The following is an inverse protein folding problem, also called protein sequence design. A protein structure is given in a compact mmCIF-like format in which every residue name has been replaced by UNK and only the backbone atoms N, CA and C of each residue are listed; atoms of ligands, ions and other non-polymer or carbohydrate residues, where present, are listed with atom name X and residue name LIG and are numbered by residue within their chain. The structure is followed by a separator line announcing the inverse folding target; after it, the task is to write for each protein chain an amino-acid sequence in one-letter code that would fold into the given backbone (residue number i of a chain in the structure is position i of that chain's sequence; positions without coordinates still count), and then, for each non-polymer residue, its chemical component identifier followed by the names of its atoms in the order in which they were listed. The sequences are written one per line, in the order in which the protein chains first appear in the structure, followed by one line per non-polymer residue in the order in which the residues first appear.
data_IF_201811674147
#
_entry.id   IF_201811674147
#
_cell.length_a   1.000
_cell.length_b   1.000
_cell.length_c   1.000
_cell.angle_alpha   90.00
_cell.angle_beta   90.00
_cell.angle_gamma   90.00
#
_symmetry.space_group_name_H-M   'P 1'
#
loop_
_entity.id
_entity.type
_entity.pdbx_description
1 polymer ?
#
# COMPACT_ATOMS: atom_id res chain seq x y z
N UNK A 1 -9.48 6.35 10.65
CA UNK A 1 -8.75 5.27 9.75
C UNK A 1 -7.42 5.51 10.13
N UNK A 2 -6.36 6.21 10.46
CA UNK A 2 -4.87 5.90 10.65
C UNK A 2 -4.79 4.90 11.49
N UNK A 3 -5.83 4.75 12.77
CA UNK A 3 -6.06 3.42 13.48
C UNK A 3 -6.21 2.02 12.48
N UNK A 4 -7.02 2.23 11.59
CA UNK A 4 -7.15 1.22 10.41
C UNK A 4 -5.56 1.06 10.19
N UNK A 5 -5.14 2.03 9.19
CA UNK A 5 -3.99 1.73 8.85
C UNK A 5 -2.65 1.07 9.80
N UNK A 6 -2.68 1.32 11.05
CA UNK A 6 -1.89 0.83 11.72
C UNK A 6 -2.32 -0.61 12.05
N UNK A 7 -3.29 -0.92 11.68
CA UNK A 7 -3.65 -2.07 12.62
C UNK A 7 -3.89 -3.72 11.81
N UNK A 8 -3.72 -2.65 10.47
CA UNK A 8 -3.93 -3.80 9.08
C UNK A 8 -2.80 -4.43 8.55
N UNK A 9 -1.63 -4.07 9.18
CA UNK A 9 -0.52 -5.03 8.80
C UNK A 9 -0.61 -6.23 9.83
N UNK A 10 -1.64 -6.20 10.96
CA UNK A 10 -1.16 -7.44 11.81
C UNK A 10 -2.50 -8.53 10.99
N UNK A 11 -2.76 -8.79 9.89
CA UNK A 11 -3.48 -9.49 8.98
C UNK A 11 -2.42 -10.38 8.77
N UNK A 12 -1.39 -9.73 8.63
CA UNK A 12 -0.40 -10.48 7.70
C UNK A 12 -0.02 -11.58 8.66
N UNK A 13 0.38 -11.03 10.11
CA UNK A 13 0.56 -11.53 11.58
C UNK A 13 -0.94 -13.26 11.60
N UNK A 14 -1.91 -12.55 11.26
CA UNK A 14 -3.36 -13.82 11.49
C UNK A 14 -2.97 -14.73 10.23
N UNK A 15 -2.72 -14.42 9.24
CA UNK A 15 -2.87 -15.05 7.96
C UNK A 15 -1.82 -16.36 8.45
N UNK A 16 -0.36 -15.70 8.69
CA UNK A 16 0.87 -16.31 8.92
C UNK A 16 0.48 -17.74 10.16
N UNK A 17 0.02 -17.24 11.16
CA UNK A 17 -0.65 -17.91 12.21
C UNK A 17 -1.90 -19.16 11.94
N UNK A 18 -2.48 -18.83 11.22
CA UNK A 18 -3.92 -19.43 10.78
C UNK A 18 -3.28 -20.63 9.19
N UNK A 19 -2.04 -20.08 8.48
CA UNK A 19 -1.60 -21.04 7.47
C UNK A 19 -0.67 -21.28 7.64
N UNK A 20 0.20 -21.07 8.55
CA UNK A 20 1.90 -21.50 8.78
C UNK A 20 2.47 -22.51 8.07
N UNK A 21 1.33 -23.62 8.02
CA UNK A 21 2.16 -25.53 7.53
C UNK A 21 2.19 -25.34 6.09
N UNK A 22 1.13 -24.73 5.28
CA UNK A 22 0.89 -23.86 4.01
C UNK A 22 1.82 -23.18 3.36
N UNK A 23 2.03 -21.97 4.14
CA UNK A 23 3.04 -21.25 3.94
C UNK A 23 4.62 -21.42 4.04
N UNK A 24 4.73 -22.43 5.05
CA UNK A 24 6.30 -22.42 5.02
C UNK A 24 6.41 -23.98 3.88
N UNK A 25 5.42 -24.74 2.92
CA UNK A 25 6.16 -25.30 2.00
C UNK A 25 5.69 -24.75 0.91
N UNK A 26 4.81 -23.58 0.50
CA UNK A 26 5.03 -22.65 -0.49
C UNK A 26 5.79 -21.13 -0.78
N UNK A 27 6.22 -20.74 0.01
CA UNK A 27 7.55 -19.27 0.20
C UNK A 27 8.59 -20.05 0.55
N UNK A 28 9.27 -18.81 0.47
CA UNK A 28 10.85 -19.15 0.63
C UNK A 28 11.15 -19.16 2.21
N UNK A 29 10.54 -17.71 2.88
CA UNK A 29 10.50 -17.31 4.82
C UNK A 29 9.53 -17.11 5.12
N UNK A 30 9.08 -17.73 6.19
CA UNK A 30 7.93 -17.24 6.73
C UNK A 30 7.72 -16.34 7.91
N UNK A 31 9.13 -16.44 8.64
CA UNK A 31 9.13 -15.67 9.39
C UNK A 31 9.66 -13.77 9.25
N UNK A 32 9.80 -13.33 7.91
CA UNK A 32 10.55 -12.22 6.96
C UNK A 32 8.78 -11.39 7.06
N UNK A 33 7.67 -12.35 7.09
CA UNK A 33 6.44 -11.90 6.96
C UNK A 33 5.86 -11.33 8.28
N UNK A 34 6.89 -11.77 9.61
CA UNK A 34 6.53 -11.02 11.45
C UNK A 34 6.69 -9.59 10.90
N UNK A 35 8.77 -10.07 10.33
CA UNK A 35 9.26 -8.22 10.62
C UNK A 35 8.81 -7.67 9.44
N UNK A 36 7.98 -7.88 8.24
CA UNK A 36 7.47 -7.44 7.22
C UNK A 36 6.54 -6.25 8.12
N UNK A 37 5.20 -6.76 8.41
CA UNK A 37 4.74 -6.65 9.37
C UNK A 37 4.75 -5.30 10.42
N UNK A 38 5.96 -5.85 10.84
CA UNK A 38 6.74 -4.74 11.97
C UNK A 38 6.74 -3.50 11.66
N UNK A 39 7.54 -3.66 10.27
CA UNK A 39 8.18 -2.76 9.69
C UNK A 39 6.92 -1.98 8.76
N UNK A 40 5.60 -2.12 8.84
CA UNK A 40 4.48 -1.38 8.09
C UNK A 40 3.26 -0.86 9.31
N UNK A 41 3.62 -1.68 10.45
CA UNK A 41 3.23 -0.30 11.49
C UNK A 41 3.80 0.20 11.73
N UNK A 42 5.30 0.20 11.97
CA UNK A 42 6.16 1.24 12.49
C UNK A 42 6.37 2.51 11.18
N UNK A 43 6.22 2.19 9.88
CA UNK A 43 5.49 3.01 8.75
C UNK A 43 4.13 3.88 9.24
N UNK A 44 3.12 3.02 9.74
CA UNK A 44 1.85 4.11 10.21
C UNK A 44 2.31 4.98 11.03
N UNK A 45 2.83 4.53 12.25
CA UNK A 45 3.01 5.11 13.07
C UNK A 45 3.55 6.55 13.03
N UNK A 46 5.04 6.53 11.90
CA UNK A 46 5.81 7.76 11.55
C UNK A 46 4.89 8.54 10.53
N UNK A 47 3.65 7.79 10.31
CA UNK A 47 2.82 8.90 9.38
C UNK A 47 1.79 9.47 10.25
N UNK A 48 1.47 8.93 11.42
CA UNK A 48 0.53 9.35 12.75
C UNK A 48 1.26 10.46 13.34
N UNK A 49 3.06 10.44 13.39
CA UNK A 49 2.78 10.88 14.43
C UNK A 49 4.08 12.31 13.15
N UNK A 50 3.96 12.65 11.83
CA UNK A 50 3.69 13.66 10.91
C UNK A 50 2.73 14.24 10.40
N UNK A 51 1.55 13.56 10.50
CA UNK A 51 -0.08 14.12 10.60
C UNK A 51 -0.34 14.68 11.93
N UNK A 52 0.36 14.18 13.33
CA UNK A 52 0.30 14.88 14.39
C UNK A 52 0.93 16.26 14.41
N UNK A 53 2.06 16.60 13.82
CA UNK A 53 2.69 17.43 13.69
C UNK A 53 1.73 18.65 12.52
N UNK A 54 1.56 17.79 11.99
CA UNK A 54 0.64 18.73 10.59
C UNK A 54 -0.87 19.25 11.43
N UNK A 55 -1.50 18.76 12.75
CA UNK A 55 -2.42 19.69 13.34
C UNK A 55 -3.18 18.74 12.32
N UNK A 56 -3.31 17.44 11.25
CA UNK A 56 -4.27 16.53 10.83
C UNK A 56 -4.73 17.50 9.72
N UNK A 57 -4.12 18.54 9.05
CA UNK A 57 -4.71 19.57 8.05
C UNK A 57 -3.49 19.21 7.24
N UNK A 58 -4.15 18.77 5.86
CA UNK A 58 -2.86 18.33 4.86
C UNK A 58 -3.54 19.19 4.23
N UNK A 59 -2.47 20.07 3.40
CA UNK A 59 -2.29 20.81 2.63
C UNK A 59 -0.76 21.01 1.75
N UNK A 60 -0.70 22.02 0.43
CA UNK A 60 0.61 21.58 0.07
C UNK A 60 1.50 22.64 0.44
N UNK A 61 1.37 23.40 1.37
CA UNK A 61 1.98 23.69 2.36
C UNK A 61 2.68 23.11 3.39
N UNK A 62 1.78 21.93 4.07
CA UNK A 62 2.30 21.00 5.16
C UNK A 62 3.72 20.17 5.01
N UNK A 63 3.98 19.48 5.39
CA UNK A 63 5.34 18.12 5.45
C UNK A 63 4.79 16.99 5.12
N UNK A 64 3.30 16.54 5.50
CA UNK A 64 2.56 15.40 4.90
C UNK A 64 2.22 15.93 3.43
N UNK A 65 1.59 17.29 2.82
CA UNK A 65 1.16 18.00 1.74
C UNK A 65 2.56 17.65 0.61
N UNK A 66 3.68 18.21 1.16
CA UNK A 66 4.48 18.04 0.52
C UNK A 66 5.74 17.06 0.18
N UNK A 67 4.68 15.60 0.86
CA UNK A 67 5.41 14.88 0.82
C UNK A 67 7.72 15.05 1.31
N UNK A 68 7.65 15.94 2.37
CA UNK A 68 9.35 16.36 2.70
C UNK A 68 8.84 16.75 4.27
N UNK A 69 9.80 15.76 4.87
CA UNK A 69 9.66 15.73 6.44
C UNK A 69 10.72 14.62 6.49
N UNK A 70 11.42 14.41 8.11
CA UNK A 70 11.65 13.36 8.62
C UNK A 70 10.62 11.85 9.01
N UNK A 71 9.61 12.44 9.56
CA UNK A 71 8.60 11.55 9.71
C UNK A 71 7.94 11.04 8.25
N UNK A 72 7.87 11.81 7.50
CA UNK A 72 7.15 10.96 5.74
C UNK A 72 8.35 10.62 5.25
N UNK A 73 9.58 10.74 5.32
CA UNK A 73 10.78 9.85 4.84
C UNK A 73 10.94 8.20 5.55
N UNK A 74 10.55 8.86 6.87
CA UNK A 74 10.56 7.43 8.01
C UNK A 74 9.31 6.33 7.31
N UNK A 75 8.40 7.23 7.33
CA UNK A 75 7.17 6.40 6.71
C UNK A 75 7.16 5.66 5.34
N UNK A 76 7.72 6.45 4.59
CA UNK A 76 8.08 5.95 3.32
C UNK A 76 9.72 4.95 3.10
N UNK A 77 10.45 4.93 4.01
CA UNK A 77 11.62 4.22 4.04
C UNK A 77 10.77 3.04 4.79
N UNK A 78 10.16 2.70 5.80
CA UNK A 78 9.82 1.81 6.71
C UNK A 78 8.26 0.93 5.49
N UNK A 79 7.82 1.49 5.02
CA UNK A 79 6.66 1.07 4.01
C UNK A 79 7.23 0.37 2.75
N UNK A 80 8.97 0.37 2.33
CA UNK A 80 8.84 0.02 1.42
C UNK A 80 9.82 -1.32 2.26
N UNK A 81 10.63 -1.07 3.09
CA UNK A 81 11.04 -1.81 3.75
C UNK A 81 10.76 -3.40 4.20
N UNK A 82 8.82 -2.95 4.80
CA UNK A 82 7.65 -3.89 4.77
C UNK A 82 8.07 -4.86 3.56
N UNK A 83 7.40 -4.01 2.58
CA UNK A 83 7.36 -4.61 1.54
C UNK A 83 8.15 -5.53 0.42
N UNK A 84 9.67 -5.17 0.75
CA UNK A 84 10.60 -5.83 0.36
C UNK A 84 11.10 -6.71 0.92
N UNK A 85 10.60 -6.91 2.34
CA UNK A 85 10.22 -8.26 3.57
C UNK A 85 9.59 -9.21 2.95
N UNK A 86 8.31 -8.55 2.53
CA UNK A 86 7.58 -9.52 1.81
C UNK A 86 7.80 -10.50 0.31
N UNK A 87 8.41 -9.61 0.07
CA UNK A 87 9.03 -9.66 -1.48
C UNK A 87 10.13 -10.85 -1.47
N UNK A 88 11.59 -11.28 -0.67
CA UNK A 88 12.15 -11.58 0.13
C UNK A 88 11.49 -13.04 1.01
N UNK A 89 10.03 -12.76 1.26
CA UNK A 89 9.87 -13.84 2.03
C UNK A 89 9.07 -14.59 1.32
N UNK A 90 8.18 -13.92 0.02
CA UNK A 90 7.71 -15.06 -1.36
C UNK A 90 8.98 -15.73 -1.84
N UNK A 91 9.81 -14.76 -1.94
CA UNK A 91 11.15 -15.62 -3.21
C UNK A 91 12.14 -15.33 -3.15
N UNK A 92 12.61 -15.21 -2.43
CA UNK A 92 14.02 -14.81 -1.72
C UNK A 92 15.19 -15.76 -1.97
N UNK A 93 14.72 -17.24 -2.14
CA UNK A 93 15.82 -17.73 -3.04
C UNK A 93 16.23 -17.57 -4.13
N UNK A 94 15.98 -16.18 -4.58
CA UNK A 94 16.51 -16.33 -6.01
C UNK A 94 17.35 -14.74 -5.88
N UNK A 95 18.33 -14.61 -6.17
CA UNK A 95 19.59 -13.61 -5.84
C UNK A 95 19.52 -12.21 -5.99
N UNK A 96 19.01 -12.28 -7.16
CA UNK A 96 17.93 -11.13 -7.93
C UNK A 96 16.89 -10.48 -7.10
N UNK A 97 16.04 -11.33 -6.39
CA UNK A 97 14.91 -10.75 -5.38
C UNK A 97 16.16 -10.07 -4.27
N UNK A 98 16.29 -10.58 -3.87
CA UNK A 98 17.30 -10.26 -2.54
C UNK A 98 18.13 -8.73 -3.32
N UNK A 99 18.70 -8.39 -4.10
CA UNK A 99 19.66 -7.37 -4.55
C UNK A 99 19.21 -6.35 -4.86
N UNK A 100 17.62 -6.58 -5.77
CA UNK A 100 16.47 -5.72 -6.06
C UNK A 100 16.06 -5.37 -4.84
N UNK A 101 15.91 -5.78 -3.67
CA UNK A 101 15.05 -5.63 -2.65
C UNK A 101 15.95 -4.48 -1.56
N UNK A 102 17.34 -5.05 -1.62
CA UNK A 102 18.18 -4.30 -0.78
C UNK A 102 18.96 -2.76 -1.62
N UNK A 103 18.54 -3.06 -2.88
CA UNK A 103 18.98 -1.24 -3.49
C UNK A 103 17.75 -0.78 -3.46
N UNK A 104 16.78 -1.10 -3.72
CA UNK A 104 15.67 -0.75 -3.31
C UNK A 104 15.31 0.83 -2.14
N UNK A 105 15.91 -0.37 -0.85
CA UNK A 105 15.96 0.33 0.07
C UNK A 105 16.98 1.24 0.47
N UNK A 106 18.14 0.72 -0.19
CA UNK A 106 19.24 2.16 -0.52
C UNK A 106 19.16 3.15 -0.71
N UNK A 107 18.22 2.88 -2.11
CA UNK A 107 18.56 4.26 -2.97
C UNK A 107 17.07 4.93 -2.54
N UNK A 108 15.97 4.43 -1.84
CA UNK A 108 14.78 5.14 -1.10
C UNK A 108 15.24 6.33 -0.47
N UNK A 109 16.16 6.47 0.68
CA UNK A 109 16.56 7.72 1.04
C UNK A 109 17.19 8.98 0.59
N UNK A 110 17.77 8.26 -0.75
CA UNK A 110 18.86 9.27 -1.15
C UNK A 110 17.51 9.90 -2.55
N UNK A 111 16.49 9.11 -3.05
CA UNK A 111 15.50 9.49 -3.87
C UNK A 111 14.67 10.44 -3.40
N UNK A 112 14.61 10.23 -1.99
CA UNK A 112 13.72 11.15 -1.05
C UNK A 112 14.12 12.32 -0.66
N UNK A 113 15.34 12.65 -0.37
CA UNK A 113 16.26 13.78 -0.41
C UNK A 113 16.81 14.44 -1.57
N UNK A 114 16.78 13.73 -2.41
CA UNK A 114 16.32 14.35 -3.70
C UNK A 114 15.56 15.15 -4.82
N UNK A 115 14.02 14.68 -3.63
CA UNK A 115 13.07 14.73 -4.44
C UNK A 115 12.80 13.71 -6.01
N UNK A 116 13.72 12.97 -5.70
CA UNK A 116 13.58 12.49 -7.40
C UNK A 116 12.84 10.97 -7.51
N UNK A 117 12.16 11.03 -8.14
CA UNK A 117 11.14 9.41 -8.50
C UNK A 117 11.21 8.66 -7.16
N UNK A 118 10.96 9.85 -5.72
CA UNK A 118 10.52 8.79 -4.10
C UNK A 118 9.51 7.80 -4.47
N UNK A 119 8.77 7.84 -5.43
CA UNK A 119 7.61 6.32 -5.51
C UNK A 119 8.46 5.35 -6.10
N UNK A 120 9.03 5.74 -6.91
CA UNK A 120 9.54 4.26 -7.99
C UNK A 120 9.93 2.86 -7.36
N UNK A 121 10.95 3.03 -6.18
CA UNK A 121 11.19 1.98 -5.10
C UNK A 121 10.31 1.08 -5.53
N UNK A 122 9.19 1.91 -4.34
CA UNK A 122 7.83 1.24 -3.81
C UNK A 122 7.03 0.61 -4.78
N UNK A 123 7.00 1.47 -6.10
CA UNK A 123 5.96 1.30 -6.94
C UNK A 123 6.81 -0.14 -7.77
N UNK A 124 7.66 -0.25 -7.69
CA UNK A 124 8.54 -1.53 -8.23
C UNK A 124 8.50 -2.89 -7.44
N UNK A 125 8.80 -2.78 -6.19
CA UNK A 125 8.87 -3.66 -5.08
C UNK A 125 6.88 -4.22 -4.78
N UNK A 126 6.16 -3.18 -5.29
CA UNK A 126 4.88 -3.63 -4.92
C UNK A 126 4.62 -4.04 -6.25
N UNK A 127 4.46 -3.80 -7.19
CA UNK A 127 3.96 -4.47 -8.60
C UNK A 127 4.58 -6.07 -8.65
N UNK A 128 5.84 -6.30 -8.05
CA UNK A 128 6.81 -7.67 -7.96
C UNK A 128 6.24 -8.77 -6.87
N UNK A 129 5.70 -7.87 -5.89
CA UNK A 129 4.86 -8.27 -5.06
C UNK A 129 3.12 -9.02 -5.03
N UNK A 130 2.22 -8.29 -6.37
CA UNK A 130 1.51 -8.77 -7.24
C UNK A 130 1.56 -9.68 -7.95
N UNK A 131 2.76 -9.72 -8.54
CA UNK A 131 2.97 -10.51 -10.08
C UNK A 131 3.29 -12.13 -9.10
N UNK A 132 4.61 -11.84 -8.09
CA UNK A 132 4.96 -12.58 -7.56
C UNK A 132 3.36 -13.66 -6.56
N UNK A 133 2.82 -13.25 -5.46
CA UNK A 133 1.87 -13.68 -5.13
C UNK A 133 1.12 -13.95 -5.65
N UNK A 134 0.75 -13.50 -7.25
CA UNK A 134 0.21 -14.40 -8.09
C UNK A 134 0.61 -15.59 -8.95
N UNK A 135 1.77 -15.23 -9.16
CA UNK A 135 2.46 -16.86 -9.67
C UNK A 135 2.57 -17.90 -8.70
N UNK A 136 2.85 -17.86 -6.97
CA UNK A 136 2.63 -18.51 -6.08
C UNK A 136 1.52 -19.05 -5.46
N UNK A 137 0.18 -18.19 -5.52
CA UNK A 137 -0.94 -18.46 -4.76
C UNK A 137 -2.06 -18.31 -5.99
N UNK A 138 -1.85 -18.48 -7.27
CA UNK A 138 -2.59 -19.02 -8.22
C UNK A 138 -4.24 -17.74 -8.24
N UNK A 139 -4.15 -17.15 -7.24
CA UNK A 139 -5.39 -16.06 -6.77
C UNK A 139 -5.41 -15.17 -7.53
N UNK A 140 -6.10 -14.74 -9.03
CA UNK A 140 -6.49 -13.26 -9.04
C UNK A 140 -6.56 -11.66 -7.97
N UNK A 141 -7.27 -12.49 -6.91
CA UNK A 141 -8.07 -11.53 -6.34
C UNK A 141 -6.53 -10.52 -5.81
N UNK A 142 -5.16 -10.88 -5.53
CA UNK A 142 -4.35 -9.96 -5.59
C UNK A 142 -3.65 -8.59 -6.20
N UNK A 143 -4.36 -8.52 -7.30
CA UNK A 143 -3.85 -8.14 -8.33
C UNK A 143 -4.88 -6.39 -7.98
N UNK A 144 -6.23 -6.90 -7.04
CA UNK A 144 -6.92 -5.58 -6.59
C UNK A 144 -6.05 -4.42 -5.62
N UNK A 145 -4.64 -5.09 -5.64
CA UNK A 145 -3.43 -4.19 -4.63
C UNK A 145 -3.96 -3.25 -5.48
N UNK A 146 -3.41 -3.37 -6.93
CA UNK A 146 -3.18 -2.18 -8.14
C UNK A 146 -4.59 -1.43 -7.95
N UNK A 147 -5.79 -2.08 -8.09
CA UNK A 147 -6.60 -0.77 -7.52
C UNK A 147 -6.46 0.16 -6.63
N UNK A 148 -6.33 -0.46 -5.40
CA UNK A 148 -5.70 0.37 -4.00
C UNK A 148 -4.79 1.43 -3.86
N UNK A 149 -3.79 1.08 -5.08
CA UNK A 149 -2.81 2.16 -5.77
C UNK A 149 -3.49 3.25 -6.39
N UNK A 150 -3.92 2.67 -7.23
CA UNK A 150 -5.29 4.16 -8.28
C UNK A 150 -5.94 4.77 -7.56
N UNK A 151 -6.61 3.89 -6.53
CA UNK A 151 -7.57 4.77 -5.89
C UNK A 151 -7.16 5.71 -5.00
N UNK A 152 -5.92 5.23 -3.86
CA UNK A 152 -4.94 6.40 -2.93
C UNK A 152 -4.59 7.46 -4.11
N UNK A 153 -3.96 7.31 -5.35
CA UNK A 153 -3.48 8.28 -6.22
C UNK A 153 -4.61 9.08 -6.66
N UNK A 154 -5.78 9.10 -6.52
CA UNK A 154 -6.94 9.29 -7.16
C UNK A 154 -7.78 10.44 -6.14
N UNK A 155 -7.47 9.65 -4.48
CA UNK A 155 -8.19 10.38 -3.69
C UNK A 155 -7.47 11.60 -2.72
N UNK A 156 -6.12 11.23 -2.96
CA UNK A 156 -5.13 11.99 -2.79
C UNK A 156 -5.04 13.40 -3.97
N UNK A 157 -5.01 12.86 -5.13
CA UNK A 157 -5.34 14.09 -5.80
C UNK A 157 -6.53 15.06 -5.75
N UNK A 158 -7.64 14.79 -5.59
CA UNK A 158 -8.74 15.40 -4.93
C UNK A 158 -8.26 16.29 -3.47
N UNK A 159 -8.05 15.10 -2.36
CA UNK A 159 -7.42 16.51 -1.77
C UNK A 159 -6.56 17.90 -1.77
N UNK A 160 -5.59 17.26 -2.72
CA UNK A 160 -5.05 18.08 -3.00
C UNK A 160 -5.40 19.41 -3.76
N UNK A 161 -6.33 19.20 -4.71
CA UNK A 161 -7.12 20.08 -4.90
C UNK A 161 -7.95 21.25 -4.41
N UNK A 162 -8.46 20.25 -3.97
CA UNK A 162 -9.90 20.66 -3.15
C UNK A 162 -9.63 21.19 -1.18
N UNK A 163 -8.51 20.61 -0.69
CA UNK A 163 -8.40 20.96 0.60
C UNK A 163 -8.98 20.27 1.46
N UNK A 164 -10.01 19.46 0.62
CA UNK A 164 -11.25 18.66 1.70
C UNK A 164 -10.57 17.26 2.10
N UNK A 165 -9.95 17.28 3.66
CA UNK A 165 -9.68 16.78 4.63
C UNK A 165 -10.34 15.16 4.60
N UNK A 166 -11.84 15.24 4.37
CA UNK A 166 -12.04 13.90 4.31
C UNK A 166 -11.56 12.84 3.28
N UNK A 167 -10.68 13.33 2.05
CA UNK A 167 -10.02 12.64 1.20
C UNK A 167 -8.91 12.45 1.83
N UNK A 168 -8.08 12.54 3.16
CA UNK A 168 -7.27 11.91 3.37
C UNK A 168 -7.31 10.99 4.14
N UNK A 169 -8.37 10.84 4.31
CA UNK A 169 -8.99 9.73 5.64
C UNK A 169 -9.20 8.41 4.09
N UNK A 170 -9.94 8.61 2.74
CA UNK A 170 -9.95 7.82 2.00
C UNK A 170 -8.40 7.39 1.30
N UNK A 171 -7.92 8.28 1.01
CA UNK A 171 -6.26 7.95 0.74
C UNK A 171 -5.30 7.00 1.98
N UNK A 172 -5.45 7.24 2.55
CA UNK A 172 -5.05 6.52 3.90
C UNK A 172 -5.91 4.87 3.64
N UNK A 173 -7.02 5.19 3.89
CA UNK A 173 -7.74 3.63 3.85
C UNK A 173 -7.35 3.09 2.56
N UNK A 174 -7.05 3.76 1.09
CA UNK A 174 -7.15 2.92 0.07
C UNK A 174 -5.64 2.47 -0.10
N UNK A 175 -4.60 2.89 0.55
CA UNK A 175 -3.16 2.40 0.13
C UNK A 175 -3.32 1.77 1.57
N UNK A 176 -3.36 1.33 2.56
CA UNK A 176 -3.49 0.45 3.75
C UNK A 176 -4.39 -0.62 3.28
N UNK A 177 -5.47 -0.82 2.65
CA UNK A 177 -6.28 -1.75 1.88
C UNK A 177 -5.95 -2.72 1.47
N UNK A 178 -4.22 -2.87 0.46
CA UNK A 178 -3.99 -3.42 -0.54
C UNK A 178 -3.47 -4.79 0.27
N UNK A 179 -3.06 -4.86 1.35
CA UNK A 179 -2.92 -6.04 2.41
C UNK A 179 -3.68 -7.32 2.74
N UNK A 180 -5.12 -6.30 2.35
CA UNK A 180 -6.08 -7.57 2.42
C UNK A 180 -5.92 -8.74 1.51
N UNK A 181 -5.80 -7.97 0.33
CA UNK A 181 -5.49 -8.48 -0.93
C UNK A 181 -4.43 -9.36 -1.00
N UNK A 182 -3.44 -9.76 -0.43
CA UNK A 182 -2.52 -10.65 0.02
C UNK A 182 -3.21 -11.76 0.55
N UNK A 183 -3.46 -11.12 1.97
CA UNK A 183 -4.53 -12.26 2.94
C UNK A 183 -5.20 -12.83 2.52
N UNK A 184 -5.77 -12.57 1.40
CA UNK A 184 -7.03 -13.27 0.78
C UNK A 184 -6.66 -14.12 -0.55
N UNK A 185 -5.41 -13.77 -1.29
CA UNK A 185 -5.07 -14.69 -1.82
C UNK A 185 -4.89 -15.85 -1.04
N UNK A 186 -3.92 -15.74 -0.02
CA UNK A 186 -3.22 -17.04 0.54
C UNK A 186 -4.18 -17.65 1.15
N UNK A 187 -5.50 -17.34 2.11
CA UNK A 187 -6.38 -17.69 2.75
C UNK A 187 -7.55 -18.66 1.42
N UNK A 188 -7.59 -17.78 0.13
CA UNK A 188 -7.73 -18.77 -0.94
C UNK A 188 -7.60 -19.66 -1.57
N UNK A 189 -5.92 -19.80 -1.13
CA UNK A 189 -5.29 -20.66 -2.25
C UNK A 189 -4.70 -21.81 -0.98
N UNK A 190 -4.74 -21.33 -0.01
CA UNK A 190 -4.70 -22.55 1.18
C UNK A 190 -5.66 -23.32 1.49
N UNK A 191 -7.12 -22.89 1.04
CA UNK A 191 -8.00 -23.56 0.98
C UNK A 191 -8.79 -24.48 -0.78
N UNK A 192 -8.10 -24.69 -1.47
CA UNK A 192 -8.64 -24.63 -3.23
C UNK A 192 -9.54 -23.94 -3.57
N UNK A 193 -9.73 -22.32 -3.32
CA UNK A 193 -10.86 -21.62 -3.29
C UNK A 193 -10.62 -20.23 -3.97
N UNK A 194 -9.88 -20.67 -5.20
CA UNK A 194 -8.81 -19.29 -5.65
C UNK A 194 -10.51 -18.65 -6.42
N UNK A 195 -10.11 -17.01 -6.60
CA UNK A 195 -11.32 -16.15 -7.22
C UNK A 195 -10.98 -16.36 -8.67
N UNK A 196 -12.07 -15.83 -9.33
CA UNK A 196 -12.00 -15.90 -10.78
C UNK A 196 -11.64 -14.69 -11.38
N UNK A 197 -10.88 -14.35 -12.23
CA UNK A 197 -10.55 -13.64 -13.22
C UNK A 197 -11.78 -12.71 -13.82
N UNK A 198 -12.84 -13.60 -14.12
CA UNK A 198 -14.17 -12.29 -14.23
C UNK A 198 -14.54 -11.79 -13.40
N UNK A 199 -14.68 -12.46 -11.82
CA UNK A 199 -14.89 -11.78 -10.49
C UNK A 199 -13.76 -10.29 -10.20
N UNK A 200 -12.47 -10.61 -10.79
CA UNK A 200 -11.55 -9.64 -10.11
C UNK A 200 -11.63 -8.11 -11.51
N UNK A 201 -11.69 -8.42 -12.59
CA UNK A 201 -12.31 -7.83 -13.84
C UNK A 201 -13.48 -7.07 -14.11
N UNK A 202 -14.31 -7.56 -13.45
CA UNK A 202 -15.78 -7.46 -13.16
C UNK A 202 -15.35 -6.20 -11.86
N UNK A 203 -14.93 -6.67 -10.68
CA UNK A 203 -14.94 -5.50 -9.74
C UNK A 203 -14.00 -4.02 -10.36
N UNK A 204 -12.87 -4.54 -11.25
CA UNK A 204 -11.90 -3.36 -11.34
C UNK A 204 -12.93 -2.41 -12.89
N UNK A 205 -13.49 -2.89 -13.56
CA UNK A 205 -14.53 -2.65 -14.36
C UNK A 205 -15.14 -1.41 -13.58
N UNK A 206 -16.22 -1.85 -12.54
CA UNK A 206 -17.14 -2.07 -12.03
C UNK A 206 -16.38 -0.23 -11.00
N UNK A 207 -14.86 -0.62 -10.39
CA UNK A 207 -14.51 0.91 -9.91
C UNK A 207 -14.62 2.03 -10.67
N UNK A 208 -13.56 1.62 -12.09
CA UNK A 208 -13.14 2.43 -12.95
C UNK A 208 -15.00 3.02 -13.60
N UNK A 209 -16.04 2.58 -13.56
CA UNK A 209 -17.24 3.42 -13.57
C UNK A 209 -17.80 3.87 -12.93
N UNK A 210 -17.58 3.23 -11.39
CA UNK A 210 -17.65 4.38 -10.31
C UNK A 210 -16.95 5.72 -10.78
N UNK A 211 -16.04 5.25 -10.62
CA UNK A 211 -14.82 6.55 -10.61
C UNK A 211 -14.92 7.70 -11.52
N UNK A 212 -15.48 7.04 -12.78
CA UNK A 212 -15.14 8.18 -14.01
C UNK A 212 -17.10 8.85 -14.18
N UNK A 213 -17.80 8.44 -13.37
CA UNK A 213 -18.88 8.98 -13.24
C UNK A 213 -19.16 9.82 -12.14
N UNK A 214 -18.70 9.64 -10.50
CA UNK A 214 -18.24 10.45 -9.95
C UNK A 214 -17.28 12.05 -10.14
N UNK A 215 -16.10 11.92 -10.76
CA UNK A 215 -15.26 12.60 -10.94
C UNK A 215 -15.24 13.73 -11.02
N UNK A 216 -16.35 14.45 -11.98
CA UNK A 216 -16.60 15.94 -12.58
C UNK A 216 -17.19 16.25 -10.45
N UNK A 217 -17.86 15.83 -9.67
CA UNK A 217 -18.99 16.30 -9.27
C UNK A 217 -17.96 16.25 -7.66
N UNK A 218 -17.09 14.96 -7.28
CA UNK A 218 -16.16 15.59 -6.68
C UNK A 218 -14.86 16.25 -6.73
N UNK A 219 -14.99 16.64 -7.60
CA UNK A 219 -13.45 17.69 -8.17
C UNK A 219 -14.24 19.45 -7.93
N UNK A 220 -15.55 19.38 -8.27
CA UNK A 220 -16.12 20.41 -7.41
C UNK A 220 -16.66 21.04 -6.48
N UNK A 221 -16.06 19.84 -5.35
CA UNK A 221 -16.65 19.99 -3.79
C UNK A 221 -15.50 21.23 -2.82
N UNK A 222 -14.15 21.70 -3.94
CA UNK A 222 -13.18 22.60 -3.10
C UNK A 222 -14.19 23.86 -3.78
N UNK A 223 -14.65 24.35 -4.77
CA UNK A 223 -15.06 25.48 -5.60
C UNK A 223 -16.07 25.89 -4.14
N UNK A 224 -17.01 24.89 -3.76
CA UNK A 224 -18.15 25.59 -2.87
C UNK A 224 -17.43 26.64 -1.96
N UNK A 225 -16.32 26.58 -1.42
CA UNK A 225 -15.78 27.11 -0.24
C UNK A 225 -14.99 28.46 -0.81
N UNK A 226 -15.33 28.96 -2.20
CA UNK A 226 -14.87 30.08 -2.39
C UNK A 226 -15.76 30.96 -2.00
N UNK A 227 -17.31 31.10 -2.10
CA UNK A 227 -18.17 31.92 -1.63
C UNK A 227 -18.81 31.88 -1.13
N UNK A 228 -17.74 32.10 0.77
CA UNK A 228 -18.16 32.15 2.16
C UNK A 228 -17.12 33.10 2.37
#
# INVERSE_FOLDING_TARGET
VHAYALLVPLAIITMVEKHSFFLGQTIHRLDLLYYASGCLILGSLFEIFQNTKDHWYITAATASGKEYGLFDGLFTFFILTGQALILIALMGNYDWVIWLSVLAIIVTPIFYIKKLLVFLPTSIIGLLNTIIGFYIFLDPIIFLQLATVAMTMYFFNILMNTNAQSFHGLTTFSASSGIWFLVLSVNNSAQDQQSSWLTVVGIMIGLSLIFLLIWKKLNQLGETKKYL
#
